data_IF_015553289179
#
_entry.id   IF_015553289179
#
_cell.length_a   1.000
_cell.length_b   1.000
_cell.length_c   1.000
_cell.angle_alpha   90.00
_cell.angle_beta   90.00
_cell.angle_gamma   90.00
#
_symmetry.space_group_name_H-M   'P 1'
#
loop_
_entity.id
_entity.type
_entity.pdbx_description
1 polymer ?
#
# COMPACT_ATOMS: atom_id res chain seq x y z
N UNK A 1 -16.28 -12.89 -8.08
CA UNK A 1 -15.11 -12.72 -8.86
C UNK A 1 -13.74 -13.43 -8.08
N UNK A 2 -13.17 -13.89 -8.70
CA UNK A 2 -11.85 -14.89 -8.84
C UNK A 2 -11.16 -14.26 -8.27
N UNK A 3 -10.24 -14.74 -7.17
CA UNK A 3 -8.65 -13.83 -7.13
C UNK A 3 -7.53 -14.67 -7.85
N UNK A 4 -7.18 -14.06 -8.85
CA UNK A 4 -6.66 -15.30 -9.86
C UNK A 4 -5.01 -14.77 -9.32
N UNK A 5 -4.05 -15.66 -9.14
CA UNK A 5 -3.05 -15.65 -8.68
C UNK A 5 -1.81 -16.97 -9.54
N UNK A 6 -1.09 -16.40 -10.11
CA UNK A 6 0.27 -16.60 -10.83
C UNK A 6 1.90 -16.67 -10.50
N UNK A 7 2.67 -17.32 -10.22
CA UNK A 7 4.02 -17.40 -10.52
C UNK A 7 5.14 -17.53 -11.37
N UNK A 8 5.70 -16.85 -11.53
CA UNK A 8 7.02 -17.71 -12.48
C UNK A 8 7.90 -18.66 -11.95
N UNK A 9 7.98 -19.44 -12.99
CA UNK A 9 8.28 -21.17 -12.74
C UNK A 9 10.33 -20.35 -12.50
N UNK A 10 10.77 -21.61 -11.76
CA UNK A 10 12.17 -21.57 -11.17
C UNK A 10 13.27 -20.97 -12.11
N UNK A 11 12.52 -21.08 -13.45
CA UNK A 11 14.28 -21.04 -14.59
C UNK A 11 13.51 -19.78 -15.15
N UNK A 12 12.58 -18.80 -14.37
CA UNK A 12 12.17 -17.36 -14.45
C UNK A 12 11.65 -17.11 -16.14
N UNK A 13 11.33 -18.16 -16.90
CA UNK A 13 10.67 -18.00 -18.40
C UNK A 13 9.01 -18.16 -18.49
N UNK A 14 9.18 -19.02 -17.72
CA UNK A 14 7.05 -18.91 -17.87
C UNK A 14 6.64 -18.85 -16.70
N UNK A 15 5.59 -18.21 -16.75
CA UNK A 15 4.29 -18.14 -15.75
C UNK A 15 3.51 -19.68 -15.78
N UNK A 16 3.34 -19.78 -14.56
CA UNK A 16 2.82 -21.28 -13.94
C UNK A 16 1.21 -20.99 -14.52
N UNK A 17 0.22 -21.58 -14.81
CA UNK A 17 -1.55 -21.38 -14.84
C UNK A 17 -2.22 -20.79 -13.84
N UNK A 18 -2.74 -19.95 -14.13
CA UNK A 18 -3.54 -18.79 -12.79
C UNK A 18 -4.49 -20.36 -12.13
N UNK A 19 -4.63 -19.79 -10.70
CA UNK A 19 -5.23 -20.08 -10.04
C UNK A 19 -6.02 -19.50 -9.09
N UNK A 20 -7.54 -19.58 -8.75
CA UNK A 20 -8.08 -18.76 -7.96
C UNK A 20 -7.52 -19.21 -6.53
N UNK A 21 -7.35 -18.13 -5.85
CA UNK A 21 -6.88 -17.88 -4.24
C UNK A 21 -7.75 -18.19 -3.46
N UNK A 22 -9.04 -17.88 -3.84
CA UNK A 22 -10.66 -17.63 -3.19
C UNK A 22 -10.98 -19.16 -2.79
N UNK A 23 -11.39 -19.31 -1.58
CA UNK A 23 -11.77 -20.50 -1.31
C UNK A 23 -12.83 -20.34 -1.02
N UNK A 24 -13.24 -19.25 0.26
CA UNK A 24 -14.59 -19.34 0.74
C UNK A 24 -15.09 -17.40 0.28
N UNK A 25 -13.74 -16.46 0.84
CA UNK A 25 -14.62 -15.08 0.72
C UNK A 25 -14.76 -14.47 -0.59
N UNK A 26 -15.97 -14.75 -1.30
CA UNK A 26 -16.00 -14.33 -2.77
C UNK A 26 -16.94 -12.93 -2.66
N UNK A 27 -16.99 -12.01 -3.81
CA UNK A 27 -17.05 -11.33 -3.94
C UNK A 27 -16.41 -9.91 -4.21
N UNK A 28 -15.05 -9.81 -3.87
CA UNK A 28 -13.92 -9.14 -4.00
C UNK A 28 -14.33 -8.09 -5.05
N UNK A 29 -14.37 -7.18 -4.81
CA UNK A 29 -14.38 -5.78 -5.19
C UNK A 29 -13.37 -4.99 -5.08
N UNK A 30 -12.49 -4.53 -6.26
CA UNK A 30 -11.36 -3.52 -6.83
C UNK A 30 -10.09 -5.23 -6.09
N UNK A 31 -8.40 -4.23 -5.83
CA UNK A 31 -7.98 -5.15 -6.27
C UNK A 31 -7.22 -5.95 -5.15
N UNK A 32 -6.40 -6.38 -5.32
CA UNK A 32 -5.83 -7.02 -4.09
C UNK A 32 -4.31 -6.67 -4.24
N UNK A 33 -3.51 -7.26 -3.11
CA UNK A 33 -2.27 -7.23 -3.25
C UNK A 33 -1.23 -8.35 -2.74
N UNK A 34 0.12 -8.39 -3.83
CA UNK A 34 0.82 -9.80 -2.89
C UNK A 34 1.84 -9.39 -2.36
N UNK A 35 2.46 -9.99 -1.53
CA UNK A 35 3.88 -9.44 -0.92
C UNK A 35 4.80 -11.16 -0.43
N UNK A 36 5.92 -11.34 -0.75
CA UNK A 36 7.09 -12.36 -0.10
C UNK A 36 8.10 -11.93 0.57
N UNK A 37 8.39 -13.05 1.50
CA UNK A 37 9.57 -12.79 2.45
C UNK A 37 10.73 -13.66 1.95
N UNK A 38 12.20 -13.07 2.55
CA UNK A 38 13.24 -14.23 1.69
C UNK A 38 13.05 -15.09 2.20
N UNK A 39 12.29 -15.82 3.12
CA UNK A 39 11.79 -17.21 3.89
C UNK A 39 10.97 -17.73 3.03
N UNK A 40 10.28 -17.43 1.82
CA UNK A 40 9.44 -17.79 0.90
C UNK A 40 8.10 -17.99 1.13
N UNK A 41 8.16 -17.00 2.39
CA UNK A 41 6.47 -16.84 2.47
C UNK A 41 6.13 -16.09 1.64
N UNK A 42 4.70 -16.48 1.12
CA UNK A 42 4.02 -15.65 0.23
C UNK A 42 2.43 -15.23 0.80
N UNK A 43 1.93 -14.15 0.50
CA UNK A 43 0.94 -13.36 1.53
C UNK A 43 -0.11 -12.83 0.02
N UNK A 44 -1.06 -13.24 -0.21
CA UNK A 44 -2.30 -12.59 -0.92
C UNK A 44 -3.41 -11.78 -0.55
N UNK A 45 -3.48 -10.84 0.25
CA UNK A 45 -4.44 -9.94 0.65
C UNK A 45 -5.61 -9.59 -0.70
N UNK A 46 -6.88 -9.71 0.12
CA UNK A 46 -7.73 -8.99 -0.97
C UNK A 46 -8.97 -8.40 0.46
N UNK A 47 -9.69 -7.91 -0.17
CA UNK A 47 -10.99 -7.68 1.02
C UNK A 47 -11.98 -7.98 -0.13
N UNK A 48 -13.42 -8.69 0.98
CA UNK A 48 -14.63 -8.97 0.43
C UNK A 48 -15.78 -9.15 1.72
N UNK A 49 -16.40 -9.20 1.45
CA UNK A 49 -17.87 -9.19 2.66
C UNK A 49 -17.38 -10.43 3.44
N UNK A 50 -17.68 -10.13 4.93
CA UNK A 50 -17.89 -11.21 5.70
C UNK A 50 -19.17 -12.07 5.56
N UNK A 51 -19.92 -12.29 6.53
CA UNK A 51 -21.44 -12.67 6.72
C UNK A 51 -22.75 -11.12 6.70
N UNK A 52 -23.45 -11.33 6.05
CA UNK A 52 -24.45 -10.29 5.79
C UNK A 52 -24.43 -9.48 4.42
N UNK A 53 -24.91 -8.46 4.65
CA UNK A 53 -24.85 -7.22 3.49
C UNK A 53 -23.84 -7.11 2.49
N UNK A 54 -23.99 -7.13 1.57
CA UNK A 54 -22.65 -7.05 0.48
C UNK A 54 -22.05 -5.64 0.23
N UNK A 55 -21.93 -4.61 0.97
CA UNK A 55 -21.31 -3.13 1.48
C UNK A 55 -20.16 -3.27 1.46
N UNK A 56 -19.63 -2.20 1.33
CA UNK A 56 -17.93 -1.45 2.14
C UNK A 56 -17.82 -1.37 3.11
N UNK A 57 -19.01 -1.39 3.96
CA UNK A 57 -19.02 -1.56 5.96
C UNK A 57 -18.37 -2.78 5.92
N UNK A 58 -19.18 -3.95 5.60
CA UNK A 58 -19.46 -5.42 5.57
C UNK A 58 -17.47 -5.91 5.13
N UNK A 59 -17.40 -5.27 4.46
CA UNK A 59 -16.16 -6.19 4.09
C UNK A 59 -14.98 -5.97 4.80
N UNK A 60 -14.11 -7.31 4.77
CA UNK A 60 -12.77 -7.35 5.88
C UNK A 60 -11.67 -7.27 4.81
N UNK A 61 -10.07 -7.20 5.10
CA UNK A 61 -9.20 -7.30 4.74
C UNK A 61 -8.84 -9.24 5.15
N UNK A 62 -8.65 -9.85 3.75
CA UNK A 62 -8.77 -10.99 3.64
C UNK A 62 -7.14 -11.19 3.58
N UNK A 63 -6.50 -12.11 4.33
CA UNK A 63 -5.16 -12.83 4.07
C UNK A 63 -4.88 -14.72 3.92
N UNK A 64 -4.85 -14.60 2.77
CA UNK A 64 -4.03 -16.20 2.59
C UNK A 64 -2.82 -16.32 2.11
N UNK A 65 -1.98 -17.38 2.95
CA UNK A 65 -1.09 -17.66 3.10
C UNK A 65 -0.31 -18.77 2.49
N UNK A 66 1.53 -19.13 1.91
CA UNK A 66 1.83 -20.02 1.88
C UNK A 66 2.79 -19.87 2.56
N UNK A 67 3.63 -20.83 2.42
CA UNK A 67 5.18 -20.97 3.43
C UNK A 67 6.16 -22.11 2.37
N UNK A 68 5.62 -21.93 0.79
CA UNK A 68 6.21 -23.32 -0.42
C UNK A 68 6.49 -22.25 -1.14
N UNK A 69 6.72 -20.92 -1.31
CA UNK A 69 6.90 -20.24 -2.09
C UNK A 69 5.91 -20.21 -3.46
N UNK A 70 4.54 -20.00 -2.59
CA UNK A 70 3.42 -19.70 -3.61
C UNK A 70 3.05 -20.74 -3.71
N UNK A 71 3.25 -22.16 -4.07
CA UNK A 71 2.89 -23.52 -4.58
C UNK A 71 1.67 -24.14 -3.68
N UNK A 72 1.51 -23.91 -2.48
CA UNK A 72 0.12 -23.54 -1.97
C UNK A 72 -0.48 -22.46 -0.95
N UNK A 73 -1.75 -22.79 -0.66
CA UNK A 73 -2.30 -21.57 0.02
C UNK A 73 -2.92 -22.33 1.49
N UNK A 74 -2.87 -21.72 2.26
CA UNK A 74 -4.26 -22.06 3.39
C UNK A 74 -5.02 -21.44 3.48
N UNK A 75 -6.50 -21.83 4.00
CA UNK A 75 -7.58 -20.54 3.49
C UNK A 75 -7.46 -19.25 4.02
N UNK A 76 -7.57 -18.56 4.03
CA UNK A 76 -8.36 -17.05 4.14
C UNK A 76 -8.80 -16.78 5.46
N UNK A 77 -8.18 -16.15 5.99
CA UNK A 77 -8.62 -15.51 7.12
C UNK A 77 -8.57 -13.92 7.66
N UNK A 78 -9.38 -13.60 8.26
CA UNK A 78 -9.40 -12.13 8.41
C UNK A 78 -8.06 -11.58 9.11
N UNK A 79 -7.38 -10.33 8.02
CA UNK A 79 -6.29 -10.20 8.98
C UNK A 79 -6.35 -9.20 10.12
N UNK A 80 -8.11 -8.52 10.58
CA UNK A 80 -7.87 -7.44 11.48
C UNK A 80 -9.65 -8.02 12.12
N UNK A 81 -9.33 -7.94 13.67
CA UNK A 81 -10.09 -8.56 14.57
C UNK A 81 -11.40 -7.56 14.07
N UNK A 82 -11.40 -6.04 14.12
CA UNK A 82 -12.38 -4.91 13.84
C UNK A 82 -12.85 -4.71 12.82
N UNK A 83 -14.21 -4.53 13.28
CA UNK A 83 -15.02 -4.45 11.58
C UNK A 83 -14.34 -3.56 10.94
N UNK A 84 -13.80 -2.92 10.31
CA UNK A 84 -13.36 -1.40 10.00
C UNK A 84 -14.37 -0.67 8.40
N UNK A 85 -14.57 -1.69 7.93
CA UNK A 85 -14.81 -2.20 6.46
C UNK A 85 -14.51 -2.02 5.49
N UNK A 86 -14.23 -2.23 4.27
CA UNK A 86 -12.63 -1.58 3.41
C UNK A 86 -13.47 -0.92 2.05
N UNK A 87 -12.72 0.44 1.80
CA UNK A 87 -12.87 0.51 0.51
C UNK A 87 -12.60 -0.14 -0.73
N UNK A 88 -13.62 -0.29 -1.80
CA UNK A 88 -13.56 -0.93 -2.87
C UNK A 88 -12.02 -0.12 -3.65
N UNK A 89 -12.09 0.87 -3.72
CA UNK A 89 -11.57 1.66 -5.17
C UNK A 89 -10.60 2.34 -4.46
N UNK A 90 -10.00 1.95 -3.36
CA UNK A 90 -8.52 2.52 -2.98
C UNK A 90 -7.81 1.02 -3.28
N UNK A 91 -6.24 1.39 -3.91
CA UNK A 91 -5.89 0.19 -3.96
C UNK A 91 -4.97 -0.41 -2.66
N UNK A 92 -5.44 -1.39 -1.85
CA UNK A 92 -4.46 -1.79 -1.03
C UNK A 92 -2.88 -2.68 -1.06
N UNK A 93 -2.18 -2.37 -0.09
CA UNK A 93 -0.94 -2.45 -0.25
C UNK A 93 -0.14 -3.41 0.44
N UNK A 94 0.11 -4.70 0.51
CA UNK A 94 0.79 -5.85 1.33
C UNK A 94 2.25 -5.69 0.94
N UNK A 95 3.50 -5.78 1.99
CA UNK A 95 4.59 -5.72 2.02
C UNK A 95 4.90 -6.52 3.24
N UNK A 96 6.31 -7.41 2.93
CA UNK A 96 6.86 -7.95 4.20
C UNK A 96 8.41 -7.52 3.80
N UNK A 97 8.70 -7.12 5.28
CA UNK A 97 10.09 -6.83 4.93
C UNK A 97 11.41 -7.51 5.15
N UNK A 98 12.44 -7.44 5.37
CA UNK A 98 13.96 -8.34 5.53
C UNK A 98 13.73 -9.09 6.20
N UNK A 99 13.15 -9.15 7.30
CA UNK A 99 12.79 -9.69 8.95
C UNK A 99 11.63 -10.54 8.86
N UNK A 100 10.72 -10.22 8.22
CA UNK A 100 9.39 -11.27 7.70
C UNK A 100 8.39 -10.46 8.23
N UNK A 101 8.66 -9.41 8.94
CA UNK A 101 7.25 -8.62 9.06
C UNK A 101 6.29 -8.48 7.79
N UNK A 102 5.17 -8.76 8.16
CA UNK A 102 3.87 -8.50 7.05
C UNK A 102 3.22 -7.19 7.40
N UNK A 103 3.30 -6.12 6.40
CA UNK A 103 2.48 -4.91 6.73
C UNK A 103 1.50 -4.67 5.54
N UNK A 104 0.24 -4.09 5.94
CA UNK A 104 -0.84 -4.12 5.38
C UNK A 104 -1.55 -2.32 4.84
N UNK A 105 -1.43 -2.13 4.11
CA UNK A 105 -2.18 -0.62 4.02
C UNK A 105 -3.25 -0.45 3.61
N UNK A 106 -4.38 0.28 3.76
CA UNK A 106 -5.44 -0.22 3.32
C UNK A 106 -6.22 1.03 4.37
N UNK A 107 -7.81 1.42 3.01
CA UNK A 107 -8.84 2.72 3.71
C UNK A 107 -9.67 2.03 3.88
N UNK A 108 -10.26 2.07 5.29
CA UNK A 108 -11.71 2.18 5.88
C UNK A 108 -12.35 2.21 5.11
N UNK A 109 -14.05 1.68 5.16
CA UNK A 109 -15.36 2.41 4.82
C UNK A 109 -16.45 2.08 6.16
N UNK A 110 -15.59 2.09 6.89
CA UNK A 110 -16.31 2.05 8.44
C UNK A 110 -17.46 2.96 8.46
N UNK A 111 -18.96 3.07 8.75
CA UNK A 111 -20.39 3.65 8.07
C UNK A 111 -20.12 3.92 7.07
N UNK A 112 -19.86 3.92 5.88
CA UNK A 112 -19.74 4.09 4.50
C UNK A 112 -19.58 5.59 4.21
N UNK A 113 -18.77 6.02 5.49
CA UNK A 113 -18.34 7.39 5.36
C UNK A 113 -16.92 7.84 6.16
N UNK A 114 -16.48 6.74 6.83
CA UNK A 114 -15.19 6.96 7.57
C UNK A 114 -14.21 6.44 6.90
N UNK A 115 -13.71 6.72 5.86
CA UNK A 115 -12.61 6.50 4.99
C UNK A 115 -11.17 6.68 5.50
N UNK A 116 -10.87 6.28 6.54
CA UNK A 116 -9.41 6.23 7.96
C UNK A 116 -8.85 5.08 6.62
N UNK A 117 -7.23 5.61 6.89
CA UNK A 117 -6.48 4.81 7.01
C UNK A 117 -5.99 4.15 7.95
N UNK A 118 -5.54 2.92 7.41
CA UNK A 118 -4.85 1.64 8.81
C UNK A 118 -4.00 1.01 8.05
N UNK A 119 -3.32 0.80 9.13
CA UNK A 119 -1.40 -0.12 8.58
C UNK A 119 -2.29 -0.95 9.80
N UNK A 120 -1.95 -2.35 9.09
CA UNK A 120 -1.66 -3.30 10.04
C UNK A 120 -0.73 -4.09 9.61
N UNK A 121 -0.03 -4.87 11.29
CA UNK A 121 1.28 -5.30 11.06
C UNK A 121 1.02 -6.25 11.89
N UNK A 122 2.03 -7.57 11.49
CA UNK A 122 2.19 -9.18 12.00
C UNK A 122 3.57 -9.18 11.68
N UNK A 123 3.97 -10.02 12.94
CA UNK A 123 5.58 -10.30 13.10
C UNK A 123 5.43 -11.70 13.24
N UNK A 124 3.89 -12.94 12.51
CA UNK A 124 4.13 -14.55 13.33
C UNK A 124 3.91 -15.03 11.58
N UNK A 125 3.99 -14.34 10.93
CA UNK A 125 4.08 -14.70 8.99
C UNK A 125 2.53 -14.30 8.78
N UNK A 126 1.69 -13.61 9.20
CA UNK A 126 0.23 -13.40 8.86
C UNK A 126 -0.82 -14.03 9.52
N UNK A 127 -0.48 -14.71 11.29
CA UNK A 127 -1.18 -15.45 11.93
C UNK A 127 -2.17 -14.08 12.66
N UNK A 128 -1.25 -13.42 13.35
CA UNK A 128 -2.29 -12.28 14.14
C UNK A 128 -1.25 -10.67 13.74
N UNK A 129 -2.54 -9.88 13.78
CA UNK A 129 -2.26 -8.54 13.28
C UNK A 129 -2.24 -7.65 14.42
N UNK A 130 -1.98 -6.65 14.77
CA UNK A 130 -2.09 -4.87 15.56
C UNK A 130 -2.51 -4.41 14.27
N UNK A 131 -3.17 -3.58 14.62
CA UNK A 131 -3.75 -2.59 13.27
C UNK A 131 -4.23 -1.18 14.42
N UNK A 132 -3.77 0.23 13.40
CA UNK A 132 -3.15 1.61 14.01
C UNK A 132 -3.61 2.12 13.21
N UNK A 133 -4.83 3.09 13.51
CA UNK A 133 -5.28 4.26 12.31
C UNK A 133 -4.27 5.01 12.58
N UNK A 134 -4.06 5.76 10.99
CA UNK A 134 -2.60 6.33 10.44
C UNK A 134 -3.24 7.46 10.50
N UNK A 135 -4.50 7.97 9.66
CA UNK A 135 -5.07 9.17 9.52
C UNK A 135 -6.70 9.21 9.77
N UNK A 136 -7.51 10.28 9.83
CA UNK A 136 -9.05 10.17 10.00
C UNK A 136 -9.33 10.86 8.94
N UNK A 137 -10.45 10.25 7.87
CA UNK A 137 -11.53 10.94 6.68
C UNK A 137 -12.97 10.56 6.98
N UNK A 138 -13.35 11.49 7.25
CA UNK A 138 -14.78 11.14 7.28
C UNK A 138 -15.32 11.79 5.76
N UNK A 139 -15.82 11.27 4.60
CA UNK A 139 -16.02 11.41 3.30
C UNK A 139 -17.06 10.56 2.81
N UNK A 140 -18.44 11.10 2.70
CA UNK A 140 -18.74 10.53 1.50
C UNK A 140 -18.99 9.67 0.22
N UNK A 141 -17.66 9.56 -0.14
CA UNK A 141 -17.58 9.66 -1.07
C UNK A 141 -16.29 8.79 -1.80
N UNK A 142 -16.11 8.32 -2.82
CA UNK A 142 -14.81 7.06 -3.26
C UNK A 142 -13.91 8.42 -3.61
N UNK A 143 -12.49 7.82 -2.44
CA UNK A 143 -11.19 8.52 -2.71
C UNK A 143 -10.91 8.63 -4.04
N UNK A 144 -10.30 7.44 -4.44
CA UNK A 144 -9.76 6.84 -5.23
C UNK A 144 -8.52 7.30 -5.14
N UNK A 145 -7.73 6.46 -4.56
CA UNK A 145 -5.59 6.81 -3.92
C UNK A 145 -5.47 5.52 -3.92
N UNK A 146 -4.31 5.46 -3.69
CA UNK A 146 -3.26 4.39 -3.33
C UNK A 146 -2.25 4.71 -2.23
N UNK A 147 -1.57 3.66 -1.81
CA UNK A 147 -0.38 3.74 -0.66
C UNK A 147 0.61 2.72 -1.21
N UNK A 148 1.74 3.35 -0.96
CA UNK A 148 2.81 2.07 -0.89
C UNK A 148 3.57 2.51 0.11
N UNK A 149 4.81 0.88 0.34
CA UNK A 149 5.98 0.77 1.14
C UNK A 149 7.05 0.98 0.47
N UNK A 150 8.15 0.87 1.43
CA UNK A 150 9.31 0.75 0.81
C UNK A 150 10.67 0.50 2.03
N UNK A 151 11.23 -0.32 1.97
CA UNK A 151 12.19 -0.63 2.61
C UNK A 151 13.74 0.33 2.78
N UNK A 152 14.33 0.87 3.47
CA UNK A 152 15.32 0.92 3.04
C UNK A 152 16.78 1.13 4.67
N UNK A 153 17.40 1.70 4.87
CA UNK A 153 18.31 1.36 5.64
C UNK A 153 17.93 1.47 7.14
N UNK A 154 16.91 2.31 7.30
CA UNK A 154 16.57 2.99 8.69
C UNK A 154 14.67 1.66 8.85
N UNK A 155 14.40 1.25 8.16
CA UNK A 155 13.24 0.32 8.22
C UNK A 155 12.20 0.45 6.76
N UNK A 156 11.38 0.06 7.32
CA UNK A 156 10.21 0.36 6.58
C UNK A 156 9.26 1.78 6.37
N UNK A 157 9.42 2.38 5.54
CA UNK A 157 8.26 3.60 5.53
C UNK A 157 7.14 3.51 4.45
N UNK A 158 5.81 3.85 5.09
CA UNK A 158 4.33 4.09 4.31
C UNK A 158 4.36 5.02 4.10
N UNK A 159 3.46 5.17 2.97
CA UNK A 159 2.93 6.45 2.12
C UNK A 159 1.79 6.41 1.81
N UNK A 160 0.51 7.46 1.83
CA UNK A 160 -0.50 7.20 1.69
C UNK A 160 -0.75 8.93 1.68
N UNK A 161 -2.53 8.86 0.79
CA UNK A 161 -2.92 10.04 0.60
C UNK A 161 -4.38 10.30 1.71
N UNK A 162 -4.58 11.06 2.41
CA UNK A 162 -5.70 11.70 3.21
C UNK A 162 -6.27 13.34 2.74
N UNK A 163 -7.04 13.55 2.67
CA UNK A 163 -7.88 14.76 2.35
C UNK A 163 -7.31 15.70 1.47
N UNK A 164 -6.85 15.11 0.45
CA UNK A 164 -5.76 15.42 -0.56
C UNK A 164 -4.54 15.96 -0.34
N UNK A 165 -4.17 15.34 0.40
CA UNK A 165 -2.26 15.61 0.86
C UNK A 165 -1.68 14.01 1.10
N UNK A 166 -0.72 14.15 0.32
CA UNK A 166 -0.11 12.54 0.73
C UNK A 166 1.14 13.23 1.97
N UNK A 167 1.21 11.91 2.54
CA UNK A 167 2.39 11.42 3.61
C UNK A 167 2.88 10.58 3.39
N UNK A 168 4.01 10.43 4.09
CA UNK A 168 4.96 9.54 4.43
C UNK A 168 5.69 9.29 6.10
N UNK A 169 5.53 7.95 6.47
CA UNK A 169 6.28 8.14 8.15
C UNK A 169 6.92 6.73 7.79
N UNK A 170 8.33 6.85 8.35
CA UNK A 170 8.56 5.28 8.93
C UNK A 170 8.05 4.64 10.28
N UNK A 171 7.88 3.32 10.03
CA UNK A 171 7.42 2.32 10.58
C UNK A 171 8.32 1.66 11.62
N UNK A 172 7.78 1.60 12.85
CA UNK A 172 8.41 0.98 14.05
C UNK A 172 8.15 -0.43 14.26
N UNK A 173 8.16 -1.38 13.77
CA UNK A 173 7.76 -3.00 13.97
C UNK A 173 7.81 -3.15 15.50
N UNK A 174 8.38 -2.68 16.39
CA UNK A 174 8.57 -3.44 17.65
C UNK A 174 7.30 -2.27 18.88
N UNK A 175 7.20 -1.56 18.20
CA UNK A 175 5.33 -0.91 18.81
C UNK A 175 4.70 -0.84 18.15
N UNK A 176 4.44 -1.27 16.47
CA UNK A 176 3.13 -0.80 16.08
C UNK A 176 2.73 0.20 15.68
N UNK A 177 3.49 0.65 15.73
CA UNK A 177 3.54 2.48 15.07
C UNK A 177 3.78 3.08 13.96
N UNK A 178 3.72 4.46 13.79
CA UNK A 178 4.37 5.16 12.96
C UNK A 178 4.95 6.41 13.53
N UNK A 179 6.23 6.47 12.96
CA UNK A 179 6.56 8.39 13.66
C UNK A 179 5.09 9.42 13.46
N UNK A 180 5.56 10.36 13.69
CA UNK A 180 4.85 11.39 13.01
C UNK A 180 4.31 11.27 11.20
N UNK A 181 3.47 11.77 10.75
CA UNK A 181 3.32 11.81 9.42
C UNK A 181 3.70 12.92 8.78
N UNK A 182 4.71 12.95 8.03
CA UNK A 182 5.02 13.72 7.15
C UNK A 182 4.97 14.09 6.15
N UNK A 183 4.41 15.53 5.54
CA UNK A 183 3.36 15.77 4.87
C UNK A 183 4.24 16.15 3.24
N UNK A 184 4.18 15.73 2.02
CA UNK A 184 4.51 16.64 1.29
C UNK A 184 4.46 18.11 1.06
N UNK A 185 5.70 18.82 0.84
CA UNK A 185 5.70 20.48 1.22
C UNK A 185 4.80 21.02 -0.12
N UNK A 186 4.61 22.27 0.19
CA UNK A 186 4.11 23.34 -0.35
C UNK A 186 2.72 23.12 -0.73
N UNK A 187 2.38 24.26 -1.43
CA UNK A 187 0.26 24.18 -1.28
C UNK A 187 -0.04 23.33 -2.69
N UNK A 188 -0.74 22.11 -2.90
CA UNK A 188 -0.74 21.46 -4.07
C UNK A 188 -2.13 21.15 -3.97
N UNK A 189 -2.92 21.32 -5.13
CA UNK A 189 -4.56 20.36 -5.35
C UNK A 189 -4.34 19.06 -5.49
N UNK A 190 -5.77 18.42 -4.98
CA UNK A 190 -5.92 16.63 -5.43
C UNK A 190 -4.34 15.77 -5.90
N UNK A 191 -3.69 16.02 -4.75
CA UNK A 191 -2.57 14.81 -4.69
C UNK A 191 -2.86 13.49 -4.19
N UNK A 192 -2.60 13.16 -5.04
CA UNK A 192 -2.71 11.74 -5.04
C UNK A 192 -1.72 10.47 -5.45
N UNK A 193 -2.19 9.36 -5.35
CA UNK A 193 -0.91 8.12 -5.50
C UNK A 193 0.62 8.18 -5.16
N UNK A 194 0.44 8.16 -4.12
CA UNK A 194 2.01 8.78 -3.55
C UNK A 194 2.75 7.29 -3.80
N UNK A 195 4.16 7.58 -3.91
CA UNK A 195 5.39 6.39 -3.78
C UNK A 195 6.53 7.14 -3.15
N UNK A 196 6.98 6.61 -2.25
CA UNK A 196 8.08 6.39 -1.37
C UNK A 196 9.56 5.59 -1.78
N UNK A 197 10.54 6.08 -1.65
CA UNK A 197 11.76 5.14 -1.58
C UNK A 197 12.76 5.65 -0.52
N UNK A 198 13.66 4.97 -0.22
CA UNK A 198 14.78 5.75 0.46
C UNK A 198 16.68 5.02 -0.29
N UNK A 199 17.32 5.81 -0.19
CA UNK A 199 18.55 5.25 -0.70
C UNK A 199 19.30 5.11 0.35
N UNK A 200 20.63 4.14 0.30
CA UNK A 200 21.47 3.66 1.20
C UNK A 200 22.25 4.79 1.84
N UNK A 201 22.12 6.39 2.04
CA UNK A 201 22.18 7.30 2.85
C UNK A 201 21.21 7.52 3.94
N UNK A 202 20.26 7.21 3.10
CA UNK A 202 19.25 7.40 4.10
C UNK A 202 18.17 8.86 3.92
N UNK A 203 18.53 9.04 2.97
CA UNK A 203 17.58 9.97 2.20
C UNK A 203 16.22 9.08 1.81
N UNK A 204 14.88 10.13 1.57
CA UNK A 204 13.77 9.55 1.04
C UNK A 204 13.29 10.87 0.32
N UNK A 205 13.19 9.82 -0.88
CA UNK A 205 12.00 10.47 -1.81
C UNK A 205 10.75 10.59 -1.57
N UNK A 206 9.72 11.06 -1.62
CA UNK A 206 8.14 10.87 -1.83
C UNK A 206 8.04 11.56 -3.02
N UNK A 207 7.26 10.72 -4.02
CA UNK A 207 6.42 11.36 -5.39
C UNK A 207 5.18 10.96 -5.17
N UNK A 208 4.22 11.91 -5.81
CA UNK A 208 2.87 11.91 -6.37
C UNK A 208 2.54 12.23 -7.60
N UNK A 209 1.40 11.95 -7.67
CA UNK A 209 0.31 12.92 -8.64
C UNK A 209 0.03 13.98 -8.08
N UNK A 210 -0.70 14.88 -8.80
CA UNK A 210 -1.18 16.42 -9.01
C UNK A 210 -1.79 16.47 -10.00
N UNK A 211 -3.36 16.75 -9.96
CA UNK A 211 -4.60 16.52 -10.84
C UNK A 211 -4.93 15.40 -11.60
N UNK A 212 -4.67 14.54 -11.14
CA UNK A 212 -5.13 13.62 -11.63
C UNK A 212 -6.20 12.95 -11.33
N UNK A 213 -6.88 12.85 -12.12
CA UNK A 213 -8.35 11.78 -11.80
C UNK A 213 -8.60 11.14 -12.69
N UNK A 214 -10.29 10.50 -12.35
CA UNK A 214 -10.44 9.77 -13.30
C UNK A 214 -10.47 9.74 -14.56
N UNK A 215 -10.13 8.78 -15.37
CA UNK A 215 -9.58 9.31 -16.77
C UNK A 215 -9.39 10.97 -17.45
N UNK A 216 -8.30 11.34 -16.54
CA UNK A 216 -7.75 12.65 -16.64
C UNK A 216 -6.35 12.64 -16.07
N UNK A 217 -5.27 12.82 -16.93
CA UNK A 217 -3.87 12.79 -16.05
C UNK A 217 -3.91 14.06 -15.67
N UNK A 218 -1.77 13.94 -15.05
CA UNK A 218 -1.93 15.04 -14.23
C UNK A 218 -0.25 15.52 -14.29
N UNK A 219 0.32 15.87 -13.66
CA UNK A 219 1.89 16.29 -13.14
C UNK A 219 2.18 15.36 -12.14
N UNK A 220 3.04 14.83 -12.41
CA UNK A 220 4.28 14.29 -11.43
C UNK A 220 4.95 15.26 -10.31
N UNK A 221 4.69 15.16 -9.20
CA UNK A 221 5.88 16.02 -8.08
C UNK A 221 6.71 14.91 -7.66
N UNK A 222 7.50 15.75 -7.13
CA UNK A 222 9.05 14.50 -5.59
C UNK A 222 9.35 15.23 -5.43
N UNK A 223 9.53 15.39 -3.62
CA UNK A 223 10.78 15.84 -3.17
C UNK A 223 11.55 15.03 -2.13
N UNK A 224 12.45 15.15 -2.25
CA UNK A 224 13.94 14.39 -1.75
C UNK A 224 13.81 15.26 -0.12
N UNK A 225 13.51 14.35 0.85
CA UNK A 225 14.39 14.50 2.37
C UNK A 225 15.69 14.08 2.86
N UNK A 226 16.42 14.68 3.58
CA UNK A 226 17.51 14.24 4.29
C UNK A 226 17.22 13.03 5.33
N UNK A 227 18.21 12.83 6.08
CA UNK A 227 17.65 11.67 6.89
C UNK A 227 17.43 12.06 8.25
N UNK A 228 16.95 13.75 8.32
CA UNK A 228 16.44 14.27 9.52
C UNK A 228 14.81 14.57 9.26
N UNK A 229 14.23 14.39 7.96
CA UNK A 229 13.47 15.05 7.34
C UNK A 229 13.02 16.14 7.05
N UNK A 230 14.18 17.00 6.56
CA UNK A 230 14.23 17.74 6.07
C UNK A 230 13.87 17.97 4.95
N UNK A 231 13.05 19.24 4.09
CA UNK A 231 13.24 18.90 2.79
C UNK A 231 14.61 19.27 2.04
N UNK A 232 15.16 18.73 0.93
CA UNK A 232 16.68 18.88 0.09
C UNK A 232 16.60 20.33 -0.71
N UNK A 233 15.42 20.35 -1.13
CA UNK A 233 14.95 21.37 -1.95
C UNK A 233 14.21 22.35 -1.65
N UNK A 234 14.41 23.55 -1.71
CA UNK A 234 13.00 24.69 -1.51
C UNK A 234 11.55 24.54 -1.85
N UNK A 235 11.38 23.99 -3.14
CA UNK A 235 10.30 23.30 -3.71
C UNK A 235 10.38 22.48 -4.30
N UNK A 236 9.45 21.68 -4.36
CA UNK A 236 9.26 20.14 -4.91
C UNK A 236 9.40 20.16 -6.43
N UNK A 237 10.43 19.17 -6.73
CA UNK A 237 10.25 19.33 -8.55
C UNK A 237 9.21 18.56 -9.07
N UNK A 238 8.73 19.26 -10.50
CA UNK A 238 7.54 18.88 -10.89
C UNK A 238 8.10 18.20 -12.52
N UNK A 239 7.32 17.48 -13.34
CA UNK A 239 7.27 16.80 -14.60
C UNK A 239 5.64 16.83 -15.19
N UNK A 240 5.14 16.98 -16.02
CA UNK A 240 4.25 17.02 -16.80
C UNK A 240 3.45 15.16 -17.49
N UNK A 241 2.42 15.56 -17.53
CA UNK A 241 2.40 13.95 -18.90
C UNK A 241 2.00 12.59 -18.03
N UNK A 242 1.50 13.00 -16.62
CA UNK A 242 1.30 11.72 -15.98
C UNK A 242 0.04 11.70 -17.05
N UNK A 243 -0.14 10.07 -17.68
CA UNK A 243 -1.08 9.37 -18.33
C UNK A 243 -2.34 9.56 -17.86
N UNK A 244 -3.63 9.09 -17.97
CA UNK A 244 -4.84 8.91 -17.11
C UNK A 244 -4.71 7.49 -16.92
N UNK A 245 -5.14 6.80 -15.83
CA UNK A 245 -4.83 6.03 -14.86
C UNK A 245 -3.34 4.84 -14.61
N UNK A 246 -2.40 6.14 -14.72
CA UNK A 246 -0.98 6.04 -14.53
C UNK A 246 -0.87 6.25 -13.12
N UNK A 247 0.53 5.85 -12.40
CA UNK A 247 0.20 5.76 -11.08
C UNK A 247 1.91 6.43 -11.20
N UNK A 248 2.96 7.08 -10.06
CA UNK A 248 4.01 7.31 -10.07
C UNK A 248 4.80 6.39 -9.21
N UNK A 249 5.84 5.03 -9.76
CA UNK A 249 6.91 4.61 -9.08
C UNK A 249 7.99 5.30 -8.93
N UNK A 250 8.85 5.43 -7.73
CA UNK A 250 9.80 5.64 -7.66
C UNK A 250 10.65 4.45 -7.28
N UNK A 251 12.16 4.65 -7.45
CA UNK A 251 13.46 3.66 -6.45
C UNK A 251 14.90 4.45 -6.04
N UNK A 252 15.34 4.06 -5.66
CA UNK A 252 16.57 4.65 -5.50
C UNK A 252 17.86 3.76 -5.91
N UNK A 253 18.70 4.46 -6.58
CA UNK A 253 20.10 4.28 -7.34
C UNK A 253 21.09 3.74 -6.99
N UNK A 254 22.14 3.10 -7.57
CA UNK A 254 23.44 2.70 -6.47
C UNK A 254 24.01 3.85 -6.29
N UNK A 255 24.11 4.90 -6.89
CA UNK A 255 24.46 6.37 -7.25
C UNK A 255 24.34 7.21 -6.22
N UNK A 256 23.18 6.61 -5.40
CA UNK A 256 22.43 7.37 -4.18
C UNK A 256 21.38 8.37 -5.41
N UNK A 257 21.08 8.52 -6.15
CA UNK A 257 20.38 9.16 -7.05
C UNK A 257 19.07 8.46 -6.39
N UNK A 258 17.72 9.36 -7.53
CA UNK A 258 16.26 8.10 -7.51
C UNK A 258 16.18 8.19 -9.04
N UNK A 259 15.38 7.79 -9.48
CA UNK A 259 14.37 7.60 -10.11
C UNK A 259 12.75 7.21 -9.97
N UNK A 260 12.09 8.52 -11.03
CA UNK A 260 10.66 8.72 -10.97
C UNK A 260 10.53 8.00 -12.50
N UNK A 261 9.22 6.85 -12.04
CA UNK A 261 8.36 6.57 -13.55
C UNK A 261 7.02 7.23 -13.35
N UNK A 262 6.85 7.51 -14.23
CA UNK A 262 5.40 7.95 -14.62
C UNK A 262 4.19 7.57 -15.75
#
# INVERSE_FOLDING_TARGET
TPMLYSRINDAETVFEPQRNMIQEKTGLDGGGSVAADSAGNVYVTWHAPDTGPKTEANRRVWVARSSDEGESFIREVPAFARPTGACGCCGMRAFADRNGTLYILYRSAEALVNRDMYLLMSRNRGIDFNGVKLHEWNIGQCVVSTSAFSEGPKGVLATWETRGQVYYAPIDPNTFTTSSPIPAPGVGNNRKHPAVASNDQGEVILAWTEGAEWGKGGSVMWQVFDTTSRPLLPEPGQADGVPPWSVVAVFARPDGGFTVVY
#
